data_IF_109705033225
#
_entry.id   IF_109705033225
#
_cell.length_a   1.000
_cell.length_b   1.000
_cell.length_c   1.000
_cell.angle_alpha   90.00
_cell.angle_beta   90.00
_cell.angle_gamma   90.00
#
_symmetry.space_group_name_H-M   'P 1'
#
loop_
_entity.id
_entity.type
_entity.pdbx_description
1 polymer ?
#
# COMPACT_ATOMS: atom_id res chain seq x y z
N UNK A 1 6.11 -5.18 -13.22
CA UNK A 1 5.72 -4.87 -12.13
C UNK A 1 6.51 -4.64 -11.02
N UNK A 2 7.58 -5.15 -10.74
CA UNK A 2 8.99 -4.79 -9.92
C UNK A 2 9.24 -3.15 -9.93
N UNK A 3 9.20 -2.54 -11.18
CA UNK A 3 8.99 -1.15 -11.81
C UNK A 3 8.14 0.07 -11.22
N UNK A 4 7.00 -0.66 -11.56
CA UNK A 4 5.46 -0.12 -10.84
C UNK A 4 5.42 0.30 -9.08
N UNK A 5 5.63 -0.41 -8.85
CA UNK A 5 6.38 -0.67 -7.25
C UNK A 5 7.07 0.39 -6.86
N UNK A 6 8.31 0.72 -7.23
CA UNK A 6 9.08 1.76 -7.14
C UNK A 6 8.34 3.44 -6.87
N UNK A 7 8.28 3.39 -7.90
CA UNK A 7 7.44 4.92 -8.70
C UNK A 7 5.87 4.97 -6.80
N UNK A 8 5.32 3.71 -6.79
CA UNK A 8 4.61 3.85 -5.77
C UNK A 8 5.16 4.41 -4.53
N UNK A 9 6.01 3.60 -4.06
CA UNK A 9 6.73 3.46 -2.40
C UNK A 9 7.83 4.61 -2.48
N UNK A 10 8.29 4.90 -3.45
CA UNK A 10 8.80 6.27 -3.53
C UNK A 10 8.01 7.90 -3.36
N UNK A 11 7.15 7.59 -3.49
CA UNK A 11 5.70 8.25 -3.68
C UNK A 11 5.79 8.33 -2.24
N UNK A 12 5.06 7.57 -1.34
CA UNK A 12 4.72 7.35 -0.35
C UNK A 12 5.43 7.68 0.85
N UNK A 13 7.43 7.74 0.38
CA UNK A 13 8.25 8.11 1.31
C UNK A 13 8.54 9.97 0.97
N UNK A 14 8.02 10.51 0.14
CA UNK A 14 7.90 11.88 0.07
C UNK A 14 6.45 11.77 0.93
N UNK A 15 5.33 11.52 0.81
CA UNK A 15 4.30 11.63 1.82
C UNK A 15 4.63 11.44 2.92
N UNK A 16 5.20 10.81 3.89
CA UNK A 16 5.94 10.59 5.24
C UNK A 16 6.22 12.16 5.60
N UNK A 17 7.73 12.55 4.63
CA UNK A 17 8.26 13.92 4.36
C UNK A 17 6.85 14.53 4.87
N UNK A 18 5.68 15.09 4.50
CA UNK A 18 4.91 15.68 4.34
C UNK A 18 3.96 15.91 5.96
N UNK A 19 4.12 14.84 6.57
CA UNK A 19 3.13 14.47 7.88
C UNK A 19 4.57 15.32 8.72
N UNK A 20 5.71 15.54 8.84
CA UNK A 20 6.84 16.13 9.47
C UNK A 20 6.75 17.77 9.20
N UNK A 21 6.24 18.08 7.85
CA UNK A 21 6.21 19.12 7.49
C UNK A 21 5.21 19.80 8.34
N UNK A 22 3.71 19.19 8.50
CA UNK A 22 2.76 19.70 9.41
C UNK A 22 2.91 19.70 10.78
N UNK A 23 3.24 18.59 11.07
CA UNK A 23 3.35 18.25 12.43
C UNK A 23 4.56 19.18 13.00
N UNK A 24 5.31 19.64 12.50
CA UNK A 24 6.75 20.77 13.29
C UNK A 24 7.16 21.76 12.51
N UNK A 25 5.81 22.43 13.01
CA UNK A 25 6.17 23.89 11.88
C UNK A 25 6.95 24.86 12.69
N UNK A 26 7.86 24.67 13.97
CA UNK A 26 9.30 25.58 13.82
C UNK A 26 10.58 25.37 13.35
N UNK A 27 10.54 23.59 12.63
CA UNK A 27 11.47 23.05 11.87
C UNK A 27 11.14 23.68 10.50
N UNK A 28 9.92 24.13 10.09
CA UNK A 28 9.59 23.92 8.43
C UNK A 28 9.72 25.40 8.11
N UNK A 29 10.19 26.33 9.20
CA UNK A 29 10.51 28.02 8.51
C UNK A 29 12.11 27.72 9.08
N UNK A 30 12.80 28.34 7.66
CA UNK A 30 13.94 28.40 7.44
C UNK A 30 14.84 29.10 9.02
N UNK A 31 15.56 28.71 9.59
CA UNK A 31 16.59 29.48 10.54
C UNK A 31 17.27 30.43 10.00
N UNK A 32 17.30 32.07 10.73
CA UNK A 32 17.88 33.31 10.73
C UNK A 32 19.33 32.60 9.72
N UNK A 33 20.23 31.44 10.13
CA UNK A 33 21.21 31.58 9.48
C UNK A 33 21.59 30.90 8.13
N UNK A 34 19.88 30.11 8.07
CA UNK A 34 20.28 29.72 6.24
C UNK A 34 19.52 30.55 5.93
N UNK A 35 18.90 31.65 6.16
CA UNK A 35 18.13 33.06 5.03
C UNK A 35 19.38 33.99 5.09
N UNK A 36 20.43 34.05 5.97
CA UNK A 36 21.33 35.01 5.94
C UNK A 36 22.21 34.35 5.10
N UNK A 37 22.79 33.01 5.03
CA UNK A 37 23.29 32.61 3.71
C UNK A 37 23.32 32.86 2.50
N UNK A 38 22.02 32.86 2.11
CA UNK A 38 21.18 32.70 0.61
C UNK A 38 21.17 34.03 0.24
N UNK A 39 21.99 34.72 -0.27
CA UNK A 39 22.24 35.93 -1.02
C UNK A 39 21.62 36.23 -2.12
N UNK A 40 21.01 36.84 -2.49
CA UNK A 40 20.19 36.79 -3.39
C UNK A 40 19.23 36.64 -4.10
N UNK A 41 18.78 35.84 -3.13
CA UNK A 41 17.16 34.43 -3.43
C UNK A 41 16.12 35.13 -2.68
N UNK A 42 14.76 35.10 -3.27
CA UNK A 42 13.43 35.40 -2.85
C UNK A 42 13.51 34.91 -1.69
N UNK A 43 12.25 35.14 -0.91
CA UNK A 43 12.18 34.93 0.47
C UNK A 43 11.53 33.34 -0.02
N UNK A 44 10.49 33.58 -0.82
CA UNK A 44 10.00 32.23 -1.32
C UNK A 44 10.47 30.83 -2.08
N UNK A 45 11.62 31.49 -2.89
CA UNK A 45 12.67 30.72 -3.47
C UNK A 45 13.54 30.06 -1.83
N UNK A 46 13.79 30.49 -0.93
CA UNK A 46 14.47 30.30 0.42
C UNK A 46 13.80 29.43 1.16
N UNK A 47 12.37 29.21 1.38
CA UNK A 47 11.64 28.85 1.72
C UNK A 47 11.61 27.63 1.18
N UNK A 48 11.13 27.50 -0.14
CA UNK A 48 11.20 25.86 -1.53
C UNK A 48 11.96 24.98 -1.08
N UNK A 49 13.72 25.91 -1.31
CA UNK A 49 14.58 25.08 -1.00
C UNK A 49 14.60 24.45 0.50
N UNK A 50 14.57 24.92 1.14
CA UNK A 50 14.82 24.46 2.86
C UNK A 50 13.60 23.47 3.01
N UNK A 51 12.35 23.34 2.34
CA UNK A 51 11.55 22.54 2.68
C UNK A 51 12.09 21.58 1.82
N UNK A 52 12.31 21.65 0.55
CA UNK A 52 13.20 20.99 -0.25
C UNK A 52 14.17 19.80 0.47
N UNK A 53 15.21 20.42 1.04
CA UNK A 53 16.27 19.99 2.12
C UNK A 53 15.46 18.93 3.34
N UNK A 54 14.54 19.47 4.11
CA UNK A 54 14.11 18.67 4.80
C UNK A 54 13.38 17.49 4.84
N UNK A 55 12.46 17.18 3.57
CA UNK A 55 11.74 16.38 2.87
C UNK A 55 12.71 15.47 2.74
N UNK A 56 13.36 15.93 1.97
CA UNK A 56 14.83 14.93 2.17
C UNK A 56 15.65 14.25 2.43
N UNK A 57 15.71 15.12 4.44
CA UNK A 57 16.05 14.75 5.11
C UNK A 57 15.09 13.77 6.24
N UNK A 58 13.99 13.94 5.63
CA UNK A 58 12.88 12.75 6.45
C UNK A 58 13.11 11.47 5.52
N UNK A 59 13.12 11.64 4.20
CA UNK A 59 12.90 10.50 3.26
C UNK A 59 14.31 9.66 3.65
N UNK A 60 15.53 10.23 3.82
CA UNK A 60 16.80 9.29 4.39
C UNK A 60 16.69 8.92 5.56
N UNK A 61 16.04 9.09 6.50
CA UNK A 61 15.57 9.18 7.93
C UNK A 61 14.42 7.83 7.88
N UNK A 62 13.92 7.95 7.06
CA UNK A 62 12.75 6.48 6.92
C UNK A 62 13.22 5.49 6.46
N UNK A 63 13.94 5.88 4.93
CA UNK A 63 14.81 4.97 4.36
C UNK A 63 16.07 4.40 4.58
N UNK A 64 16.76 5.07 5.51
CA UNK A 64 17.35 3.98 6.79
C UNK A 64 16.84 3.37 7.99
N UNK A 65 16.09 3.84 8.53
CA UNK A 65 15.11 3.23 9.75
C UNK A 65 14.58 2.04 8.79
N UNK A 66 14.09 2.02 7.75
CA UNK A 66 13.01 1.18 7.36
C UNK A 66 14.57 -0.09 6.52
N UNK A 67 15.61 0.11 5.89
CA UNK A 67 17.08 -0.57 5.94
C UNK A 67 17.48 -1.28 7.32
N UNK A 68 17.23 -0.19 8.39
CA UNK A 68 18.08 -1.33 9.55
C UNK A 68 17.63 -1.93 9.99
N UNK A 69 15.93 -1.83 9.91
CA UNK A 69 14.82 -2.72 10.78
C UNK A 69 14.65 -4.02 9.82
N UNK A 70 14.44 -3.81 8.72
CA UNK A 70 14.54 -5.22 7.96
C UNK A 70 16.04 -5.95 7.81
N UNK A 71 17.39 -5.38 8.12
CA UNK A 71 18.23 -6.06 8.01
C UNK A 71 18.31 -6.98 9.84
N UNK A 72 17.84 -6.48 10.40
CA UNK A 72 18.00 -6.90 11.82
C UNK A 72 16.66 -7.75 12.02
N UNK A 73 15.39 -7.54 11.81
CA UNK A 73 14.29 -8.00 11.56
C UNK A 73 13.83 -9.64 10.91
N UNK A 74 13.96 -10.01 12.17
CA UNK A 74 13.23 -11.58 11.79
C UNK A 74 11.72 -11.41 11.38
N UNK A 75 11.46 -12.58 10.80
CA UNK A 75 9.65 -12.91 10.26
C UNK A 75 8.72 -12.15 11.49
N UNK A 76 9.28 -12.85 12.51
CA UNK A 76 8.56 -12.56 13.86
C UNK A 76 8.30 -11.10 14.18
N UNK A 77 9.32 -10.45 14.02
CA UNK A 77 9.63 -8.89 14.50
C UNK A 77 8.52 -7.84 12.98
N UNK A 78 8.80 -8.57 11.76
CA UNK A 78 8.14 -7.79 10.71
C UNK A 78 6.26 -7.70 10.68
N UNK A 79 6.41 -9.59 11.08
CA UNK A 79 4.84 -9.41 11.43
C UNK A 79 4.14 -8.50 12.79
N UNK A 80 4.64 -8.97 13.66
CA UNK A 80 4.09 -7.88 14.93
C UNK A 80 3.94 -6.38 14.91
N UNK A 81 5.47 -6.09 13.96
CA UNK A 81 5.07 -4.49 13.93
C UNK A 81 4.18 -3.95 12.91
N UNK A 82 3.97 -4.80 11.61
CA UNK A 82 3.16 -4.57 10.83
C UNK A 82 2.06 -4.73 11.53
N UNK A 83 1.02 -5.99 11.84
CA UNK A 83 0.04 -5.96 12.70
C UNK A 83 -0.12 -4.84 13.48
N UNK A 84 0.63 -4.33 14.45
CA UNK A 84 0.40 -3.36 15.32
C UNK A 84 0.28 -2.05 15.11
N UNK A 85 0.99 -1.72 13.56
CA UNK A 85 0.54 -0.60 12.75
C UNK A 85 -0.91 -0.46 12.21
N UNK A 86 -1.05 -1.72 11.72
CA UNK A 86 -2.39 -2.01 10.66
C UNK A 86 -3.63 -1.68 11.87
N UNK A 87 -3.47 -2.49 13.24
CA UNK A 87 -4.24 -2.40 13.79
C UNK A 87 -4.72 -1.19 14.77
N UNK A 88 -3.20 -0.41 15.01
CA UNK A 88 -3.50 0.96 15.33
C UNK A 88 -4.19 1.63 14.59
N UNK A 89 -3.50 1.72 13.14
CA UNK A 89 -5.34 2.82 11.83
C UNK A 89 -5.65 2.05 11.98
N UNK A 90 -6.60 1.37 12.29
CA UNK A 90 -7.60 0.46 11.94
C UNK A 90 -8.63 1.18 12.96
N UNK A 91 -8.08 0.77 14.12
CA UNK A 91 -8.93 1.83 15.67
C UNK A 91 -9.14 3.27 15.24
N UNK A 92 -7.71 3.86 14.58
CA UNK A 92 -8.04 5.17 14.58
C UNK A 92 -9.10 5.81 13.66
N UNK A 93 -9.11 5.08 12.27
CA UNK A 93 -10.06 5.34 11.65
C UNK A 93 -11.24 5.32 11.96
N UNK A 94 -11.71 3.68 12.57
CA UNK A 94 -13.32 3.57 13.31
C UNK A 94 -13.42 4.50 14.63
N UNK A 95 -12.74 5.15 15.35
CA UNK A 95 -12.59 6.08 16.24
C UNK A 95 -13.13 7.46 15.72
N UNK A 96 -12.28 7.74 14.40
CA UNK A 96 -12.54 9.23 13.35
C UNK A 96 -13.90 8.99 12.75
N UNK A 97 -14.93 8.00 12.45
CA UNK A 97 -15.69 7.92 11.84
C UNK A 97 -17.06 8.01 12.69
N UNK A 98 -16.56 7.12 14.17
CA UNK A 98 -17.58 7.42 15.44
C UNK A 98 -17.85 8.94 15.61
N UNK A 99 -16.34 9.68 15.87
CA UNK A 99 -16.05 11.15 16.54
C UNK A 99 -17.08 12.01 15.19
N UNK A 100 -17.27 11.89 14.18
CA UNK A 100 -18.01 12.46 12.74
C UNK A 100 -19.45 12.87 13.01
N UNK A 101 -19.75 11.77 13.96
CA UNK A 101 -21.29 11.84 14.09
C UNK A 101 -21.44 12.60 15.80
N UNK A 102 -20.71 13.95 15.88
CA UNK A 102 -20.97 14.85 17.14
C UNK A 102 -20.13 15.71 16.39
N UNK A 103 -19.95 16.20 15.61
CA UNK A 103 -19.84 17.10 14.38
C UNK A 103 -21.11 17.23 13.00
N UNK A 104 -21.00 18.53 12.63
CA UNK A 104 -21.67 18.95 11.09
C UNK A 104 -21.54 18.02 10.11
N UNK A 105 -20.79 17.14 10.06
CA UNK A 105 -20.16 16.25 9.01
C UNK A 105 -20.66 15.03 9.51
N UNK A 106 -22.02 14.75 10.48
CA UNK A 106 -22.25 12.88 10.94
C UNK A 106 -22.98 12.92 9.90
N UNK A 107 -22.81 11.30 9.31
CA UNK A 107 -23.24 10.84 8.46
C UNK A 107 -24.51 9.77 8.78
N UNK A 108 -25.65 10.03 8.11
CA UNK A 108 -27.00 10.02 8.48
C UNK A 108 -26.87 8.94 7.27
N UNK A 109 -27.87 8.10 8.02
CA UNK A 109 -29.01 6.86 7.57
C UNK A 109 -29.38 7.27 6.01
N UNK A 110 -29.82 8.47 6.14
CA UNK A 110 -30.31 8.41 4.14
C UNK A 110 -29.11 9.10 3.28
N UNK A 111 -28.20 9.70 3.56
CA UNK A 111 -27.12 9.26 2.75
C UNK A 111 -26.37 8.42 2.01
N UNK A 112 -26.46 7.08 3.49
CA UNK A 112 -25.78 5.61 2.92
C UNK A 112 -26.57 5.19 2.13
N UNK A 113 -28.16 5.53 2.53
CA UNK A 113 -29.42 5.12 1.62
C UNK A 113 -29.50 5.55 0.09
N UNK A 114 -28.96 6.88 -0.05
CA UNK A 114 -28.72 7.65 -1.17
C UNK A 114 -27.19 7.09 -2.28
N UNK A 115 -26.16 6.80 -1.42
CA UNK A 115 -25.05 6.36 -1.94
C UNK A 115 -25.23 4.63 -2.31
N UNK A 116 -26.10 3.89 -1.45
CA UNK A 116 -26.89 2.71 -2.42
C UNK A 116 -27.67 2.70 -3.36
N UNK A 117 -27.87 3.68 -3.35
CA UNK A 117 -28.66 3.52 -5.28
C UNK A 117 -28.45 3.29 -6.48
N UNK A 118 -26.92 2.83 -6.33
CA UNK A 118 -26.25 2.50 -7.70
C UNK A 118 -26.28 3.63 -8.89
N UNK A 119 -26.30 4.86 -8.69
CA UNK A 119 -26.68 5.64 -10.00
C UNK A 119 -24.95 6.08 -10.05
N UNK A 120 -24.72 6.05 -11.68
CA UNK A 120 -23.60 6.48 -12.46
C UNK A 120 -22.94 7.72 -11.95
N UNK A 121 -21.65 8.50 -11.66
CA UNK A 121 -21.63 9.51 -11.12
C UNK A 121 -21.52 9.77 -12.41
N UNK A 122 -21.84 11.64 -12.91
CA UNK A 122 -21.29 12.56 -13.64
C UNK A 122 -19.57 12.10 -14.12
N UNK A 123 -18.97 11.98 -12.56
CA UNK A 123 -17.23 12.02 -13.24
C UNK A 123 -17.12 10.21 -12.85
N UNK A 124 -17.50 10.01 -14.13
CA UNK A 124 -17.90 7.94 -14.33
C UNK A 124 -16.12 7.58 -14.01
N UNK A 125 -15.46 8.39 -14.86
CA UNK A 125 -14.19 7.95 -15.54
C UNK A 125 -12.75 8.21 -14.00
N UNK A 126 -13.43 9.41 -12.60
CA UNK A 126 -12.62 9.34 -11.41
C UNK A 126 -13.12 8.80 -10.48
N UNK A 127 -14.13 7.65 -10.50
CA UNK A 127 -14.58 6.92 -9.72
C UNK A 127 -14.32 5.36 -10.02
N UNK A 128 -14.19 5.14 -11.50
CA UNK A 128 -13.35 3.85 -11.91
C UNK A 128 -11.99 3.74 -12.28
N UNK A 129 -11.25 4.75 -12.11
CA UNK A 129 -10.14 5.14 -11.78
C UNK A 129 -9.56 4.85 -10.13
N UNK A 130 -10.34 5.52 -9.25
CA UNK A 130 -10.80 5.20 -8.06
C UNK A 130 -10.61 3.56 -7.93
N UNK A 131 -11.29 2.61 -8.59
CA UNK A 131 -11.70 1.46 -8.29
C UNK A 131 -10.05 0.59 -8.83
N UNK A 132 -9.31 1.34 -9.94
CA UNK A 132 -7.98 0.73 -9.96
C UNK A 132 -6.89 0.76 -8.86
N UNK A 133 -7.12 1.62 -7.62
CA UNK A 133 -6.29 1.92 -7.05
C UNK A 133 -6.64 1.81 -5.65
N UNK A 134 -7.79 1.61 -5.35
CA UNK A 134 -8.39 1.22 -4.41
C UNK A 134 -8.68 -0.67 -3.94
N UNK A 135 -8.19 -1.38 -2.84
CA UNK A 135 -8.39 -2.65 -2.81
C UNK A 135 -7.38 -3.32 -2.84
N UNK A 136 -6.94 -4.66 -2.82
CA UNK A 136 -6.09 -5.37 -3.28
C UNK A 136 -5.07 -4.95 -4.42
N UNK A 137 -4.01 -4.68 -4.59
CA UNK A 137 -3.14 -4.68 -5.71
C UNK A 137 -2.62 -5.55 -6.19
N UNK A 138 -2.37 -5.57 -7.52
CA UNK A 138 -1.67 -6.39 -8.46
C UNK A 138 -0.10 -7.62 -7.45
N UNK A 139 0.81 -6.07 -6.51
CA UNK A 139 1.67 -6.05 -5.39
C UNK A 139 1.47 -7.40 -4.39
N UNK A 140 0.26 -6.97 -3.62
CA UNK A 140 0.04 -7.92 -2.36
C UNK A 140 -0.24 -9.20 -3.41
N UNK A 141 -1.11 -9.78 -4.54
CA UNK A 141 -1.41 -10.53 -5.00
C UNK A 141 -0.23 -11.28 -4.78
N UNK A 142 0.89 -10.87 -5.15
CA UNK A 142 2.39 -11.74 -5.24
C UNK A 142 2.61 -12.04 -3.83
N UNK A 143 2.86 -10.66 -3.03
CA UNK A 143 3.26 -10.89 -1.82
C UNK A 143 2.66 -11.79 -0.86
N UNK A 144 1.71 -12.44 -1.40
CA UNK A 144 0.98 -13.00 -0.23
C UNK A 144 1.42 -14.58 0.06
N UNK A 145 1.75 -15.30 -1.24
CA UNK A 145 1.88 -16.78 -1.48
C UNK A 145 3.75 -16.67 -0.50
N UNK A 146 4.66 -15.32 -0.91
CA UNK A 146 5.86 -15.03 0.14
C UNK A 146 5.97 -15.17 1.85
N UNK A 147 4.52 -14.39 2.24
CA UNK A 147 4.07 -14.34 3.19
C UNK A 147 3.87 -15.33 4.03
N UNK A 148 2.71 -16.57 3.41
CA UNK A 148 2.56 -17.50 3.66
C UNK A 148 4.17 -18.68 3.90
N UNK A 149 4.81 -18.63 2.66
CA UNK A 149 6.21 -19.57 3.23
C UNK A 149 6.96 -18.69 3.60
N UNK A 150 6.86 -17.42 4.17
CA UNK A 150 7.94 -17.15 5.53
C UNK A 150 7.07 -17.70 7.07
N UNK A 151 5.77 -17.60 6.92
CA UNK A 151 5.54 -17.96 8.07
C UNK A 151 4.97 -19.52 8.48
N UNK A 152 5.46 -20.38 7.30
CA UNK A 152 5.23 -21.68 7.57
C UNK A 152 3.99 -22.21 7.17
N UNK A 153 3.29 -21.46 6.39
CA UNK A 153 1.87 -21.78 5.86
C UNK A 153 2.15 -23.11 5.09
N UNK A 154 1.45 -24.18 5.15
CA UNK A 154 1.35 -25.26 4.73
C UNK A 154 2.98 -26.48 5.37
N UNK A 155 3.69 -25.69 6.37
CA UNK A 155 4.90 -26.59 6.43
C UNK A 155 4.82 -28.30 6.64
N UNK A 156 3.40 -28.36 8.15
CA UNK A 156 3.17 -29.50 8.05
C UNK A 156 2.29 -30.73 7.39
N UNK A 157 1.82 -30.15 5.61
CA UNK A 157 1.31 -31.11 5.19
C UNK A 157 2.65 -32.05 4.22
N UNK A 158 3.78 -31.86 4.36
CA UNK A 158 5.12 -32.55 3.94
C UNK A 158 4.85 -32.02 2.18
N UNK A 159 6.45 -32.80 1.51
CA UNK A 159 6.50 -33.15 0.27
C UNK A 159 5.20 -33.78 -0.36
N UNK A 160 4.95 -33.86 -1.65
CA UNK A 160 4.09 -33.81 -2.34
C UNK A 160 3.47 -35.13 -2.79
N UNK A 161 2.67 -36.22 -1.97
CA UNK A 161 2.28 -37.45 -1.73
C UNK A 161 1.51 -37.91 -2.58
N UNK A 162 1.39 -39.12 -3.76
CA UNK A 162 0.41 -39.71 -4.17
C UNK A 162 -0.49 -40.35 -3.20
N UNK A 163 -0.87 -40.13 -2.12
CA UNK A 163 -1.38 -40.71 -0.66
C UNK A 163 -2.88 -39.85 -0.12
N UNK A 164 -3.41 -40.87 0.28
CA UNK A 164 -4.72 -39.82 0.59
C UNK A 164 -4.53 -38.93 1.76
N UNK A 165 -3.80 -39.44 2.81
CA UNK A 165 -3.42 -39.00 3.86
C UNK A 165 -2.76 -37.72 3.54
N UNK A 166 -1.93 -37.34 2.68
CA UNK A 166 -1.22 -36.23 2.08
C UNK A 166 -2.32 -35.28 1.37
N UNK A 167 -3.71 -35.67 0.46
CA UNK A 167 -4.62 -35.09 0.56
C UNK A 167 -5.24 -34.82 1.40
N UNK A 168 -5.70 -35.35 2.43
CA UNK A 168 -6.23 -34.77 3.82
C UNK A 168 -5.69 -33.60 4.60
N UNK A 169 -3.97 -33.95 4.73
CA UNK A 169 -3.57 -32.76 5.20
C UNK A 169 -3.43 -31.28 4.07
N UNK A 170 -3.03 -31.72 3.53
CA UNK A 170 -3.43 -30.49 2.23
C UNK A 170 -4.68 -29.71 1.90
N UNK A 171 -5.83 -30.38 2.39
CA UNK A 171 -6.80 -30.14 2.47
C UNK A 171 -7.59 -29.30 3.72
N UNK A 172 -7.07 -30.15 4.93
CA UNK A 172 -7.04 -29.28 5.85
C UNK A 172 -6.34 -27.91 5.91
N UNK A 173 -5.24 -27.85 5.44
CA UNK A 173 -4.67 -26.88 5.11
C UNK A 173 -5.18 -25.58 4.62
N UNK A 174 -5.81 -26.14 2.79
CA UNK A 174 -6.54 -25.27 2.24
C UNK A 174 -8.03 -24.49 3.13
N UNK A 175 -8.41 -25.41 3.65
CA UNK A 175 -9.24 -24.55 4.75
C UNK A 175 -8.62 -23.29 5.52
N UNK A 176 -7.68 -23.82 6.55
CA UNK A 176 -7.17 -22.71 6.99
C UNK A 176 -6.71 -21.54 6.28
N UNK A 177 -6.12 -21.69 4.92
CA UNK A 177 -6.24 -20.58 3.79
C UNK A 177 -7.43 -19.60 3.65
N UNK A 178 -8.67 -20.53 2.84
CA UNK A 178 -9.59 -19.67 3.16
C UNK A 178 -10.29 -18.86 4.17
N UNK A 179 -10.22 -19.44 5.46
CA UNK A 179 -10.29 -18.05 6.82
C UNK A 179 -9.77 -17.06 6.67
N UNK A 180 -8.25 -17.72 6.31
CA UNK A 180 -7.36 -16.41 6.58
C UNK A 180 -7.86 -15.20 5.64
N UNK A 181 -7.97 -15.68 4.28
CA UNK A 181 -8.44 -15.15 3.05
C UNK A 181 -9.26 -14.11 3.16
N UNK A 182 -10.81 -14.78 3.85
CA UNK A 182 -11.76 -14.62 4.13
C UNK A 182 -11.86 -13.49 5.15
N UNK A 183 -11.36 -13.42 6.24
CA UNK A 183 -11.13 -12.75 7.71
C UNK A 183 -10.78 -11.71 7.35
N UNK A 184 -9.52 -11.86 6.87
CA UNK A 184 -8.75 -10.62 5.95
C UNK A 184 -9.44 -9.37 4.96
N UNK A 185 -10.29 -10.11 4.13
CA UNK A 185 -11.19 -9.38 3.41
C UNK A 185 -12.06 -8.83 4.31
N UNK A 186 -12.93 -9.06 5.32
CA UNK A 186 -14.23 -8.51 5.59
C UNK A 186 -13.42 -7.22 6.41
N UNK A 187 -11.84 -7.71 7.06
CA UNK A 187 -11.15 -6.54 7.97
C UNK A 187 -10.87 -5.16 6.72
N UNK A 188 -10.33 -5.67 6.06
CA UNK A 188 -10.05 -4.99 4.58
C UNK A 188 -11.07 -3.77 4.08
N UNK A 189 -11.81 -4.77 3.51
CA UNK A 189 -13.37 -4.04 3.03
C UNK A 189 -13.64 -2.81 4.28
N UNK A 190 -13.96 -3.37 5.32
CA UNK A 190 -14.12 -2.43 6.49
C UNK A 190 -13.77 -1.38 6.48
N UNK A 191 -12.39 -1.51 6.57
CA UNK A 191 -11.30 -0.27 6.85
C UNK A 191 -11.80 0.72 5.56
N UNK A 192 -11.52 0.27 4.52
CA UNK A 192 -11.65 0.90 3.22
C UNK A 192 -13.14 1.09 3.30
N UNK A 193 -14.21 1.26 3.42
CA UNK A 193 -15.72 1.67 4.10
C UNK A 193 -15.79 2.53 4.90
N UNK A 194 -15.12 1.84 5.45
CA UNK A 194 -14.52 3.87 6.81
C UNK A 194 -14.11 4.66 6.16
N UNK A 195 -12.95 4.57 5.81
CA UNK A 195 -12.05 5.70 5.04
C UNK A 195 -12.54 6.18 4.13
N UNK A 196 -13.36 5.36 2.93
CA UNK A 196 -14.27 6.47 1.99
C UNK A 196 -15.58 6.85 2.67
N UNK A 197 -16.01 6.60 3.76
CA UNK A 197 -17.20 7.37 4.51
C UNK A 197 -16.44 8.41 5.16
N UNK A 198 -15.61 8.59 5.91
CA UNK A 198 -14.20 9.84 6.36
C UNK A 198 -14.47 10.62 5.35
N UNK A 199 -13.77 10.21 4.26
CA UNK A 199 -13.09 11.41 3.26
C UNK A 199 -14.16 11.96 3.07
N UNK A 200 -15.68 11.00 2.34
CA UNK A 200 -17.05 11.60 1.53
C UNK A 200 -17.15 12.76 2.60
N UNK A 201 -17.69 11.99 3.55
CA UNK A 201 -18.36 13.50 4.66
C UNK A 201 -17.52 14.62 4.71
N UNK A 202 -16.42 14.29 4.99
CA UNK A 202 -15.51 15.59 5.28
C UNK A 202 -15.58 16.42 3.99
N UNK A 203 -14.85 15.66 2.88
CA UNK A 203 -14.24 16.73 1.45
C UNK A 203 -15.78 16.96 0.83
N UNK A 204 -16.17 16.02 0.87
CA UNK A 204 -17.77 16.90 0.33
C UNK A 204 -18.95 17.56 0.94
N UNK A 205 -18.63 17.64 2.43
CA UNK A 205 -18.99 18.58 3.46
C UNK A 205 -18.91 20.30 3.21
N UNK A 206 -17.30 19.66 2.87
CA UNK A 206 -16.48 21.52 2.48
C UNK A 206 -16.28 21.81 1.38
N UNK A 207 -17.15 21.18 0.31
CA UNK A 207 -16.58 21.47 -1.16
C UNK A 207 -15.81 21.36 -1.30
N UNK A 208 -14.46 20.89 -0.88
CA UNK A 208 -12.90 21.15 -0.73
C UNK A 208 -13.07 20.06 -1.79
N UNK A 209 -12.08 20.83 -3.31
CA UNK A 209 -11.41 20.42 -4.43
C UNK A 209 -9.37 20.07 -3.86
N UNK A 210 -9.10 18.88 -3.64
CA UNK A 210 -7.73 18.63 -3.05
C UNK A 210 -6.92 18.13 -3.85
N UNK A 211 -6.14 19.51 -4.01
CA UNK A 211 -4.93 19.39 -5.08
C UNK A 211 -3.66 18.63 -4.61
N UNK A 212 -2.30 18.33 -5.63
CA UNK A 212 -1.15 17.31 -4.67
C UNK A 212 -0.90 18.33 -3.97
N UNK A 213 -0.18 19.44 -3.67
CA UNK A 213 0.46 19.72 -2.20
C UNK A 213 -0.33 19.99 -1.42
N UNK A 214 -1.74 19.88 -1.25
CA UNK A 214 -2.60 20.22 0.33
C UNK A 214 -3.66 19.79 0.82
N UNK A 215 -2.94 17.90 0.42
CA UNK A 215 -3.74 16.76 0.60
C UNK A 215 -3.63 16.54 2.34
N UNK A 216 -2.52 16.46 2.76
CA UNK A 216 -1.75 16.12 4.44
C UNK A 216 -2.37 17.65 4.85
N UNK A 217 -1.81 18.72 4.23
CA UNK A 217 -2.24 19.86 4.95
C UNK A 217 -3.91 19.98 5.24
N UNK A 218 -4.88 19.94 4.21
CA UNK A 218 -6.22 20.24 4.19
C UNK A 218 -6.70 19.03 5.43
N UNK A 219 -6.13 17.71 5.06
CA UNK A 219 -6.89 16.72 6.05
C UNK A 219 -5.98 16.60 7.92
N UNK A 220 -5.15 17.60 7.71
CA UNK A 220 -4.39 17.64 9.28
C UNK A 220 -5.65 18.37 9.45
N UNK A 221 -5.46 20.04 8.85
CA UNK A 221 -6.57 20.89 9.54
C UNK A 221 -8.12 20.71 9.78
N UNK A 222 -8.34 19.74 8.78
CA UNK A 222 -9.75 18.83 9.50
C UNK A 222 -9.82 18.25 10.77
N UNK A 223 -8.91 17.56 10.46
CA UNK A 223 -9.14 16.64 12.20
C UNK A 223 -8.65 17.73 12.61
N UNK A 224 -7.92 18.86 12.83
CA UNK A 224 -7.43 19.96 13.80
C UNK A 224 -8.85 20.37 14.34
N UNK A 225 -9.67 21.16 13.06
CA UNK A 225 -10.74 22.10 13.45
C UNK A 225 -11.86 21.11 14.01
N UNK A 226 -11.99 19.81 13.70
CA UNK A 226 -13.38 18.71 14.36
C UNK A 226 -12.82 18.10 15.33
N UNK A 227 -11.40 18.20 16.02
CA UNK A 227 -11.21 17.30 17.52
C UNK A 227 -10.16 18.08 17.77
N UNK A 228 -9.70 19.34 17.53
CA UNK A 228 -8.49 20.10 17.92
C UNK A 228 -7.08 19.82 18.32
N UNK A 229 -6.10 20.22 18.87
CA UNK A 229 -4.79 19.82 18.93
C UNK A 229 -4.71 18.41 18.99
N UNK A 230 -5.21 17.57 19.62
CA UNK A 230 -4.80 15.83 19.91
C UNK A 230 -5.84 15.24 18.39
N UNK A 231 -7.13 15.84 17.83
CA UNK A 231 -6.81 15.03 16.74
C UNK A 231 -6.24 15.26 15.72
N UNK A 232 -5.19 16.29 15.48
CA UNK A 232 -4.38 16.75 15.29
C UNK A 232 -3.01 15.74 14.84
N UNK A 233 -2.43 15.55 16.55
CA UNK A 233 -1.53 14.40 16.69
C UNK A 233 -1.65 12.86 15.93
N UNK A 234 -3.32 12.47 16.48
CA UNK A 234 -3.69 11.20 15.97
C UNK A 234 -3.46 11.14 14.43
N UNK A 235 -4.02 12.10 14.14
CA UNK A 235 -3.69 11.72 12.30
C UNK A 235 -2.13 12.15 11.79
N UNK A 236 -1.90 12.95 12.30
CA UNK A 236 -0.48 12.75 12.07
C UNK A 236 0.69 11.50 12.71
N UNK A 237 0.18 10.94 13.59
CA UNK A 237 0.82 9.66 13.89
C UNK A 237 0.04 8.43 13.14
N UNK A 238 -1.18 8.62 12.71
CA UNK A 238 -1.83 7.31 11.97
C UNK A 238 -1.46 7.31 10.58
N UNK A 239 -1.17 8.78 9.73
CA UNK A 239 -0.88 8.72 8.58
C UNK A 239 0.71 8.61 8.42
N UNK A 240 1.78 8.60 9.28
CA UNK A 240 2.86 8.28 9.64
C UNK A 240 2.85 6.60 9.70
N UNK A 241 2.08 6.11 10.53
CA UNK A 241 2.46 4.65 10.66
C UNK A 241 1.55 3.99 9.50
N UNK A 242 0.54 4.38 8.80
CA UNK A 242 0.22 3.88 7.76
C UNK A 242 0.75 3.52 6.41
N UNK A 243 1.79 5.26 5.94
CA UNK A 243 2.83 5.35 5.29
C UNK A 243 3.95 4.61 5.53
N UNK A 244 4.39 4.34 6.50
CA UNK A 244 5.80 4.08 6.77
C UNK A 244 5.62 2.43 6.68
N UNK A 245 4.67 1.93 7.12
CA UNK A 245 4.07 0.23 7.52
C UNK A 245 4.07 -0.44 5.77
N UNK A 246 3.20 0.42 5.06
CA UNK A 246 3.40 0.10 3.45
C UNK A 246 4.60 0.22 2.49
N UNK A 247 5.32 1.14 2.99
CA UNK A 247 7.06 1.26 2.79
C UNK A 247 7.87 -0.10 3.26
N UNK A 248 7.54 -0.05 4.44
CA UNK A 248 8.30 -1.31 5.24
C UNK A 248 8.17 -2.41 4.54
N UNK A 249 6.75 -2.86 4.79
CA UNK A 249 6.63 -4.03 3.81
C UNK A 249 6.59 -4.07 2.58
N UNK A 250 6.02 -3.13 2.26
CA UNK A 250 6.66 -3.70 0.02
C UNK A 250 8.30 -3.92 0.50
N UNK A 251 8.67 -2.93 0.72
CA UNK A 251 10.39 -3.03 0.79
C UNK A 251 10.80 -4.58 1.19
N UNK A 252 10.46 -5.24 2.10
CA UNK A 252 10.58 -6.47 2.54
C UNK A 252 10.28 -7.50 1.67
N UNK A 253 8.72 -7.22 0.97
CA UNK A 253 8.52 -7.92 0.01
C UNK A 253 8.98 -8.06 -1.09
N UNK A 254 9.62 -6.61 -1.65
CA UNK A 254 10.42 -6.63 -3.20
C UNK A 254 11.42 -7.30 -2.91
N UNK A 255 12.43 -6.97 -1.37
CA UNK A 255 13.54 -7.83 -1.30
C UNK A 255 13.43 -9.05 -1.34
N UNK A 256 12.60 -9.94 -0.80
CA UNK A 256 12.23 -11.16 -1.47
C UNK A 256 12.02 -12.00 -3.17
N UNK A 257 11.35 -10.62 -3.69
CA UNK A 257 11.51 -11.00 -5.31
C UNK A 257 12.24 -10.72 -5.96
N UNK A 258 12.89 -9.77 -5.33
CA UNK A 258 14.50 -9.65 -5.92
C UNK A 258 15.25 -10.43 -5.85
N UNK A 259 15.86 -11.30 -4.55
CA UNK A 259 16.17 -12.60 -4.08
C UNK A 259 16.08 -13.55 -5.71
N UNK A 260 14.24 -13.70 -5.85
CA UNK A 260 14.11 -15.37 -6.48
C UNK A 260 14.32 -14.55 -7.75
N UNK A 261 14.34 -13.34 -7.99
CA UNK A 261 14.58 -12.82 -9.82
C UNK A 261 15.78 -13.24 -10.25
N UNK A 262 17.05 -12.54 -8.88
CA UNK A 262 18.44 -12.71 -9.18
C UNK A 262 19.09 -14.08 -9.53
N UNK A 263 18.21 -15.47 -8.59
CA UNK A 263 18.19 -16.75 -8.54
C UNK A 263 17.84 -17.17 -9.81
N UNK A 264 16.82 -16.88 -10.66
CA UNK A 264 16.13 -17.14 -11.84
C UNK A 264 17.09 -16.74 -13.19
N UNK A 265 17.68 -15.94 -12.96
CA UNK A 265 19.01 -15.42 -13.93
C UNK A 265 19.89 -15.42 -13.79
N UNK A 266 20.65 -16.42 -12.49
CA UNK A 266 22.07 -16.92 -12.11
C UNK A 266 22.20 -18.24 -13.01
N UNK A 267 22.82 -18.56 -13.69
CA UNK A 267 23.02 -19.88 -13.39
C UNK A 267 24.16 -20.16 -12.29
N UNK A 268 23.11 -21.41 -11.84
CA UNK A 268 23.81 -21.90 -10.30
C UNK A 268 24.90 -23.33 -11.15
N UNK A 269 25.97 -22.48 -10.90
CA UNK A 269 27.18 -23.72 -10.74
C UNK A 269 27.19 -24.57 -9.54
N UNK A 270 26.85 -26.14 -9.93
CA UNK A 270 26.91 -26.88 -8.85
C UNK A 270 28.02 -26.70 -7.36
N UNK A 271 27.41 -26.07 -6.26
CA UNK A 271 27.96 -26.08 -5.35
C UNK A 271 28.70 -24.74 -4.57
N UNK A 272 28.27 -23.55 -5.79
CA UNK A 272 28.33 -22.27 -5.33
C UNK A 272 27.29 -21.22 -5.51
N UNK A 273 26.59 -21.83 -4.77
CA UNK A 273 25.02 -20.57 -5.46
C UNK A 273 25.15 -19.82 -4.13
N UNK A 274 24.94 -18.70 -4.73
CA UNK A 274 24.64 -17.19 -3.47
C UNK A 274 23.48 -17.56 -2.85
N UNK A 275 23.44 -17.21 -1.63
CA UNK A 275 22.15 -17.94 -0.74
C UNK A 275 21.58 -16.89 -0.71
N UNK A 276 20.28 -17.41 -0.89
CA UNK A 276 18.79 -16.59 -1.13
C UNK A 276 18.68 -15.39 -0.17
N UNK A 277 18.62 -15.94 1.08
CA UNK A 277 18.93 -15.30 2.44
C UNK A 277 19.97 -13.67 2.11
N UNK A 278 21.14 -14.08 1.93
CA UNK A 278 22.27 -13.34 1.23
C UNK A 278 21.44 -11.99 0.51
N UNK A 279 20.92 -12.47 -0.67
CA UNK A 279 20.73 -11.42 -1.54
C UNK A 279 19.17 -11.02 -1.07
N UNK A 280 18.66 -11.38 -0.18
CA UNK A 280 17.26 -10.56 0.28
C UNK A 280 17.85 -9.26 1.66
N UNK A 281 18.69 -9.91 2.00
CA UNK A 281 19.46 -8.91 2.86
C UNK A 281 19.81 -7.75 2.45
N UNK A 282 20.70 -7.81 1.26
CA UNK A 282 21.29 -7.09 0.27
C UNK A 282 20.40 -6.31 -0.52
N UNK A 283 19.48 -6.76 -0.90
CA UNK A 283 18.19 -6.19 -0.99
C UNK A 283 17.43 -5.45 -0.55
N UNK A 284 16.83 -5.49 0.96
CA UNK A 284 16.56 -5.07 1.94
C UNK A 284 17.14 -3.07 1.77
N UNK A 285 18.46 -3.44 1.32
CA UNK A 285 19.12 -2.14 1.89
C UNK A 285 18.97 -1.28 0.09
N UNK A 286 19.74 -2.19 -0.97
CA UNK A 286 19.21 -1.34 -2.39
C UNK A 286 18.29 -0.77 -2.55
N UNK A 287 16.71 -1.81 -2.36
CA UNK A 287 15.76 -1.12 -2.88
C UNK A 287 15.46 0.27 -2.16
N UNK A 288 15.40 0.21 -0.88
CA UNK A 288 14.67 1.27 -0.14
C UNK A 288 15.73 2.60 -0.25
N UNK A 289 17.14 2.25 -0.90
CA UNK A 289 17.89 3.18 -1.34
C UNK A 289 18.11 3.75 -3.12
N UNK A 290 17.47 2.86 -3.67
CA UNK A 290 16.77 3.29 -5.38
C UNK A 290 15.23 3.74 -4.78
N UNK A 291 14.08 3.62 -3.89
CA UNK A 291 12.74 4.15 -3.51
C UNK A 291 13.76 6.13 -3.31
N UNK A 292 14.48 6.39 -2.30
CA UNK A 292 15.16 7.57 -2.01
C UNK A 292 15.40 8.27 -3.23
N UNK A 293 16.26 7.87 -3.88
CA UNK A 293 16.94 8.13 -5.54
C UNK A 293 15.84 8.43 -6.35
N UNK A 294 14.88 7.82 -6.63
CA UNK A 294 13.51 8.02 -7.37
C UNK A 294 13.05 9.12 -6.42
N UNK A 295 13.06 9.40 -5.82
CA UNK A 295 11.75 10.31 -4.43
C UNK A 295 12.59 11.71 -5.15
N UNK A 296 13.50 11.59 -4.61
CA UNK A 296 14.30 12.98 -5.09
C UNK A 296 14.82 13.53 -6.29
N UNK A 297 14.47 12.27 -7.19
CA UNK A 297 15.28 12.93 -8.74
C UNK A 297 13.80 13.26 -9.20
N UNK A 298 12.45 12.98 -9.29
CA UNK A 298 11.09 13.22 -9.69
C UNK A 298 10.62 14.21 -8.47
N UNK A 299 10.87 14.50 -7.57
CA UNK A 299 10.07 15.53 -7.06
C UNK A 299 8.48 15.65 -6.70
N UNK A 300 8.24 15.11 -6.72
CA UNK A 300 6.08 14.30 -7.14
C UNK A 300 5.48 13.76 -6.62
N UNK A 301 5.55 13.16 -5.45
CA UNK A 301 5.07 12.46 -4.28
C UNK A 301 3.85 11.76 -4.50
N UNK A 302 2.79 12.17 -5.25
CA UNK A 302 1.39 12.07 -5.49
C UNK A 302 1.60 11.41 -7.13
N UNK A 303 2.14 11.80 -7.88
CA UNK A 303 2.33 11.46 -9.30
C UNK A 303 2.97 10.67 -9.09
N UNK A 304 4.32 10.25 -8.29
CA UNK A 304 4.72 9.00 -8.31
C UNK A 304 3.66 7.62 -7.94
N UNK A 305 3.01 8.08 -6.99
CA UNK A 305 1.65 7.12 -6.67
C UNK A 305 0.82 6.65 -7.53
N UNK A 306 0.30 7.49 -8.84
CA UNK A 306 -0.34 7.57 -9.43
C UNK A 306 0.36 6.66 -10.52
N UNK A 307 1.41 7.26 -10.95
CA UNK A 307 2.01 6.14 -12.31
C UNK A 307 1.85 4.67 -11.58
N UNK A 308 2.44 4.57 -10.33
CA UNK A 308 2.68 3.34 -9.87
C UNK A 308 1.60 2.36 -9.96
N UNK A 309 0.18 3.32 -9.08
CA UNK A 309 -0.72 2.43 -8.99
C UNK A 309 -1.29 2.15 -10.80
N UNK A 310 -1.71 2.89 -11.65
CA UNK A 310 -2.22 2.55 -13.05
C UNK A 310 -0.99 1.72 -13.50
N UNK A 311 0.57 1.12 -13.43
CA UNK A 311 1.12 0.59 -13.94
C UNK A 311 0.57 -0.92 -13.33
N UNK A 312 0.66 -1.11 -11.72
CA UNK A 312 -0.42 -2.35 -10.96
C UNK A 312 -1.76 -2.45 -11.59
N UNK A 313 -2.45 -2.05 -11.71
CA UNK A 313 -3.90 -2.06 -12.37
C UNK A 313 -3.69 -2.99 -14.21
N UNK A 314 -2.61 -1.58 -14.82
CA UNK A 314 -2.58 -2.98 -15.88
C UNK A 314 -2.23 -4.38 -16.09
N UNK A 315 -1.53 -4.88 -14.90
CA UNK A 315 -0.65 -6.30 -14.42
C UNK A 315 -1.98 -7.01 -14.16
N UNK A 316 -2.85 -6.36 -13.25
CA UNK A 316 -4.17 -7.02 -12.70
C UNK A 316 -4.47 -8.04 -13.73
N UNK A 317 -4.76 -8.03 -15.30
CA UNK A 317 -5.05 -9.09 -16.17
C UNK A 317 -3.79 -10.51 -15.91
N UNK A 318 -2.57 -10.24 -16.01
CA UNK A 318 -2.19 -11.30 -16.35
C UNK A 318 -1.60 -12.04 -14.90
N UNK A 319 -2.00 -11.20 -14.10
CA UNK A 319 -2.48 -11.70 -12.75
C UNK A 319 -3.54 -12.95 -12.61
N UNK A 320 -4.64 -12.42 -13.31
CA UNK A 320 -6.11 -13.06 -13.47
C UNK A 320 -5.99 -14.49 -13.94
N UNK A 321 -5.22 -14.15 -15.10
CA UNK A 321 -4.65 -15.05 -16.16
C UNK A 321 -4.14 -16.04 -15.16
N UNK A 322 -2.86 -16.10 -14.44
CA UNK A 322 -2.08 -16.75 -13.63
C UNK A 322 -2.95 -17.63 -12.98
N UNK A 323 -3.64 -17.00 -12.35
CA UNK A 323 -4.76 -18.05 -11.25
C UNK A 323 -5.57 -18.70 -12.19
N UNK A 324 -6.36 -18.64 -12.96
CA UNK A 324 -7.27 -19.42 -13.82
C UNK A 324 -6.35 -20.44 -14.52
N UNK A 325 -5.14 -20.11 -15.06
CA UNK A 325 -3.99 -21.09 -15.68
C UNK A 325 -3.94 -21.91 -14.43
N UNK A 326 -2.92 -21.35 -13.03
CA UNK A 326 -2.93 -22.23 -11.94
C UNK A 326 -3.91 -22.90 -11.25
N UNK A 327 -5.10 -22.93 -11.15
CA UNK A 327 -6.25 -23.72 -11.27
C UNK A 327 -6.56 -24.51 -11.74
N UNK A 328 -6.94 -24.28 -13.45
CA UNK A 328 -6.92 -25.52 -14.01
C UNK A 328 -5.63 -26.74 -14.39
N UNK A 329 -4.56 -25.93 -14.65
CA UNK A 329 -3.27 -26.94 -14.87
C UNK A 329 -2.45 -27.10 -14.05
N UNK A 330 -2.27 -26.69 -12.90
CA UNK A 330 -1.68 -27.28 -11.62
C UNK A 330 -1.78 -27.24 -10.75
N UNK A 331 -3.10 -26.93 -9.97
CA UNK A 331 -3.67 -27.15 -8.77
C UNK A 331 -4.55 -28.71 -9.13
N UNK A 332 -3.77 -29.39 -7.65
CA UNK A 332 -4.03 -30.96 -7.87
C UNK A 332 -5.73 -31.39 -7.62
N UNK A 333 -6.64 -32.04 -8.21
CA UNK A 333 -7.61 -32.45 -8.27
C UNK A 333 -8.08 -32.28 -6.87
N UNK A 334 -8.05 -32.84 -5.80
CA UNK A 334 -8.58 -32.87 -4.53
C UNK A 334 -8.73 -31.24 -3.77
N UNK A 335 -7.57 -30.43 -3.99
CA UNK A 335 -7.34 -29.30 -3.90
C UNK A 335 -8.24 -28.16 -4.48
N UNK A 336 -8.87 -28.62 -5.28
CA UNK A 336 -9.77 -27.59 -6.54
C UNK A 336 -10.89 -27.06 -5.40
N UNK A 337 -11.16 -25.77 -5.38
CA UNK A 337 -12.39 -25.20 -4.90
C UNK A 337 -14.11 -25.64 -5.38
N UNK A 338 -15.10 -25.56 -5.05
CA UNK A 338 -16.19 -26.05 -5.58
C UNK A 338 -16.74 -25.12 -6.72
N UNK A 339 -17.56 -24.86 -7.25
CA UNK A 339 -18.05 -24.63 -8.79
C UNK A 339 -18.26 -23.02 -8.45
N UNK A 340 -18.61 -22.72 -7.33
CA UNK A 340 -19.49 -21.26 -7.01
C UNK A 340 -17.78 -20.31 -6.71
N UNK A 341 -16.81 -20.64 -6.08
CA UNK A 341 -15.54 -20.43 -6.37
C UNK A 341 -15.16 -20.01 -7.60
N UNK A 342 -15.15 -21.01 -8.54
CA UNK A 342 -14.64 -21.38 -9.70
C UNK A 342 -15.33 -19.88 -10.35
N UNK A 343 -16.99 -19.81 -10.28
CA UNK A 343 -17.78 -18.73 -10.89
C UNK A 343 -17.10 -17.61 -10.56
N UNK A 344 -16.76 -17.42 -9.00
CA UNK A 344 -16.25 -15.53 -8.55
C UNK A 344 -14.83 -15.50 -8.97
N UNK A 345 -14.27 -16.47 -9.83
CA UNK A 345 -12.44 -16.44 -9.93
C UNK A 345 -13.03 -15.63 -10.85
N UNK A 346 -13.82 -16.24 -12.15
CA UNK A 346 -13.95 -15.82 -13.89
C UNK A 346 -14.72 -14.46 -13.81
N UNK A 347 -15.57 -14.21 -12.68
CA UNK A 347 -16.31 -12.46 -12.89
C UNK A 347 -15.08 -11.91 -12.08
N UNK A 348 -14.49 -12.27 -11.26
CA UNK A 348 -13.25 -11.14 -10.99
C UNK A 348 -12.50 -11.09 -12.01
N UNK A 349 -11.88 -12.51 -12.10
CA UNK A 349 -10.49 -11.54 -13.51
C UNK A 349 -11.25 -11.13 -14.60
N UNK A 350 -12.60 -11.46 -15.17
CA UNK A 350 -13.50 -10.15 -15.96
C UNK A 350 -13.62 -9.04 -15.55
N UNK A 351 -13.57 -8.72 -14.83
CA UNK A 351 -13.82 -7.08 -14.48
C UNK A 351 -12.73 -6.19 -14.18
N UNK A 352 -11.56 -7.23 -13.48
CA UNK A 352 -10.07 -7.20 -13.45
C UNK A 352 -9.77 -6.79 -14.78
N UNK A 353 -9.72 -7.07 -16.03
CA UNK A 353 -9.52 -7.33 -16.89
C UNK A 353 -10.09 -6.45 -17.85
N UNK A 354 -11.52 -5.74 -17.37
CA UNK A 354 -11.77 -5.06 -17.75
C UNK A 354 -11.80 -3.31 -17.36
N UNK A 355 -11.33 -3.56 -16.19
CA UNK A 355 -11.12 -2.45 -15.93
C UNK A 355 -9.42 -1.91 -16.32
N UNK A 356 -8.72 -2.70 -16.45
CA UNK A 356 -7.80 -2.93 -17.35
C UNK A 356 -7.16 -2.07 -18.77
N UNK A 357 -8.00 -2.92 -19.50
CA UNK A 357 -8.65 -2.83 -20.53
C UNK A 357 -9.01 -1.17 -20.74
N UNK A 358 -9.63 -1.06 -20.07
CA UNK A 358 -10.97 0.45 -20.01
C UNK A 358 -9.52 1.87 -19.64
N UNK A 359 -8.67 1.39 -18.80
CA UNK A 359 -7.80 2.47 -18.06
C UNK A 359 -6.68 2.59 -19.21
N UNK A 360 -6.33 1.37 -19.92
CA UNK A 360 -5.61 1.59 -21.11
C UNK A 360 -5.68 2.49 -22.04
N UNK A 361 -6.94 2.19 -22.23
CA UNK A 361 -7.89 2.83 -24.14
C UNK A 361 -8.10 3.83 -23.63
N UNK A 362 -8.15 4.53 -22.40
CA UNK A 362 -8.94 5.83 -21.62
C UNK A 362 -7.38 6.98 -22.01
N UNK A 363 -6.08 6.33 -21.37
CA UNK A 363 -4.78 6.40 -21.92
C UNK A 363 -4.40 7.00 -23.00
N UNK A 364 -4.52 6.12 -23.94
CA UNK A 364 -3.96 6.10 -25.06
C UNK A 364 -4.93 6.99 -26.30
N UNK A 365 -6.30 7.69 -25.69
CA UNK A 365 -7.13 8.75 -26.35
C UNK A 365 -6.56 9.86 -26.13
#
# INVERSE_FOLDING_TARGET
>A
MFIATFFQVSGMVGGIAGVFQTGAPAISVPPAWYVDAQNGLSAEAIGSQWQHLLNTGWALLITGSCAALLIVGRYRFIERFSTTMVAAFTLFTIFAVFSLYTTEYGITAGQIAEGLKFELPDKFTTAFAAFGVIGVGAAELIYYPYWCLEKGYARYVGPKEETPEWESRAQGWMNVLRWDAWISMVIYTGATVAFYLLGAAILHGKGLEVTNDDLIPTLSNLYRESFGIPGLWIFLAGALAVLYSTVFISTASNARLSADLWLLFTKHAKGKGVDRATLTKRACVLIPVLYFIFYVSVGKPLTLVFIGALAQALILPFLCFSAIYFHYYQTHAALLPGKFWVALLWISSFLMAAVGFYQLFEKLK
#
